data_IF_609438743752
#
_entry.id   IF_609438743752
#
_cell.length_a   1.000
_cell.length_b   1.000
_cell.length_c   1.000
_cell.angle_alpha   90.00
_cell.angle_beta   90.00
_cell.angle_gamma   90.00
#
_symmetry.space_group_name_H-M   'P 1'
#
loop_
_entity.id
_entity.type
_entity.pdbx_description
1 polymer ?
#
# COMPACT_ATOMS: atom_id res chain seq x y z
N UNK A 1 11.02 -28.15 0.65
CA UNK A 1 9.78 -26.99 0.73
C UNK A 1 9.27 -26.08 -0.07
N UNK A 2 8.23 -26.34 -0.83
CA UNK A 2 7.97 -25.10 -1.20
C UNK A 2 7.53 -23.77 -0.81
N UNK A 3 8.35 -22.81 -0.51
CA UNK A 3 8.23 -21.94 0.06
C UNK A 3 6.98 -21.01 0.06
N UNK A 4 6.53 -20.57 1.51
CA UNK A 4 5.07 -20.33 0.97
C UNK A 4 4.90 -18.35 0.56
N UNK A 5 4.04 -18.34 0.14
CA UNK A 5 3.28 -16.76 -0.57
C UNK A 5 3.91 -15.52 -0.03
N UNK A 6 3.89 -15.76 1.14
CA UNK A 6 4.30 -14.19 2.11
C UNK A 6 5.54 -14.78 2.34
N UNK A 7 5.81 -15.83 2.26
CA UNK A 7 8.03 -15.47 2.19
C UNK A 7 8.39 -15.08 0.58
N UNK A 8 7.61 -15.55 -0.62
CA UNK A 8 7.99 -15.40 -1.89
C UNK A 8 8.11 -13.76 -2.08
N UNK A 9 6.49 -13.38 -1.53
CA UNK A 9 6.62 -12.06 -1.26
C UNK A 9 7.44 -11.15 -0.96
N UNK A 10 7.77 -11.39 0.13
CA UNK A 10 8.90 -10.98 0.94
C UNK A 10 10.12 -10.62 0.16
N UNK A 11 10.74 -12.00 -0.50
CA UNK A 11 12.21 -12.20 -0.86
C UNK A 11 11.62 -11.58 -2.54
N UNK A 12 10.71 -11.24 -3.17
CA UNK A 12 10.40 -10.49 -4.10
C UNK A 12 10.97 -8.99 -4.18
N UNK A 13 10.20 -8.60 -2.94
CA UNK A 13 10.07 -7.25 -2.89
C UNK A 13 11.40 -6.96 -2.02
N UNK A 14 12.12 -7.86 -1.18
CA UNK A 14 13.43 -7.34 -0.97
C UNK A 14 14.41 -7.27 -1.89
N UNK A 15 14.31 -8.13 -2.78
CA UNK A 15 15.22 -7.75 -4.05
C UNK A 15 15.03 -6.63 -5.02
N UNK A 16 14.00 -6.21 -5.39
CA UNK A 16 13.89 -5.10 -6.05
C UNK A 16 14.19 -4.04 -5.16
N UNK A 17 13.98 -3.83 -3.70
CA UNK A 17 14.26 -2.63 -2.71
C UNK A 17 15.65 -2.48 -3.09
N UNK A 18 16.32 -3.94 -2.76
CA UNK A 18 18.00 -3.71 -2.75
C UNK A 18 18.75 -3.37 -4.06
N UNK A 19 17.89 -3.78 -4.74
CA UNK A 19 18.51 -2.95 -6.48
C UNK A 19 18.37 -1.16 -6.30
N UNK A 20 17.07 -1.11 -5.76
CA UNK A 20 16.85 0.33 -5.71
C UNK A 20 17.88 1.02 -4.47
N UNK A 21 17.88 0.57 -3.76
CA UNK A 21 18.76 1.23 -2.61
C UNK A 21 20.27 1.12 -3.32
N UNK A 22 21.09 0.23 -3.75
CA UNK A 22 22.50 -0.10 -4.76
C UNK A 22 22.33 1.28 -5.42
N UNK A 23 21.01 1.55 -6.32
CA UNK A 23 21.48 2.36 -7.45
C UNK A 23 21.61 3.60 -6.87
N UNK A 24 20.44 4.18 -6.38
CA UNK A 24 20.02 5.17 -5.40
C UNK A 24 21.63 5.69 -4.55
N UNK A 25 22.42 4.80 -3.79
CA UNK A 25 23.89 4.93 -3.47
C UNK A 25 24.44 4.99 -4.35
N UNK A 26 24.73 4.77 -5.61
CA UNK A 26 25.66 4.15 -6.49
C UNK A 26 25.45 6.06 -7.02
N UNK A 27 24.41 6.45 -7.63
CA UNK A 27 24.20 7.66 -8.03
C UNK A 27 24.52 9.05 -7.14
N UNK A 28 24.04 8.84 -5.86
CA UNK A 28 24.16 9.56 -4.99
C UNK A 28 26.21 9.79 -5.00
N UNK A 29 26.97 8.69 -4.86
CA UNK A 29 28.68 8.91 -4.48
C UNK A 29 29.03 9.34 -5.85
N UNK A 30 28.39 8.94 -7.46
CA UNK A 30 28.32 10.04 -8.14
C UNK A 30 28.25 11.43 -8.43
N UNK A 31 27.19 11.72 -7.68
CA UNK A 31 26.79 13.14 -7.61
C UNK A 31 27.49 13.70 -6.61
N UNK A 32 27.99 13.10 -5.72
CA UNK A 32 29.28 13.40 -4.23
C UNK A 32 30.18 14.05 -4.91
N UNK A 33 31.05 13.11 -5.55
CA UNK A 33 32.37 13.23 -6.76
C UNK A 33 32.19 14.25 -7.15
N UNK A 34 31.37 14.21 -8.06
CA UNK A 34 31.38 15.29 -8.96
C UNK A 34 30.96 16.53 -8.57
N UNK A 35 30.26 16.82 -7.37
CA UNK A 35 30.42 18.61 -6.54
C UNK A 35 31.48 18.69 -5.28
N UNK A 36 32.40 17.22 -5.18
CA UNK A 36 33.55 17.76 -4.62
C UNK A 36 34.73 18.43 -5.64
N UNK A 37 34.69 17.96 -6.79
CA UNK A 37 35.65 18.35 -7.89
C UNK A 37 35.12 19.77 -8.52
N UNK A 38 33.68 20.01 -8.54
CA UNK A 38 32.99 21.19 -9.06
C UNK A 38 33.60 22.38 -8.11
N UNK A 39 33.18 21.82 -6.78
CA UNK A 39 33.36 23.04 -5.85
C UNK A 39 34.80 23.51 -5.17
N UNK A 40 35.85 22.45 -5.17
CA UNK A 40 37.22 22.67 -4.75
C UNK A 40 37.36 23.58 -4.33
N UNK A 41 37.46 24.31 -5.80
CA UNK A 41 37.77 25.96 -6.05
C UNK A 41 37.17 26.65 -5.91
N UNK A 42 35.92 26.50 -5.66
CA UNK A 42 34.65 27.48 -5.35
C UNK A 42 34.64 27.89 -3.58
N UNK A 43 35.30 27.09 -3.02
CA UNK A 43 34.93 27.18 -1.78
C UNK A 43 35.80 27.62 -0.66
N UNK A 44 35.54 28.84 -0.05
CA UNK A 44 36.92 29.28 0.56
C UNK A 44 36.92 29.08 2.19
N UNK A 45 37.58 27.97 2.45
CA UNK A 45 37.06 27.35 4.08
C UNK A 45 37.41 28.72 5.24
N UNK A 46 37.96 30.35 5.34
CA UNK A 46 37.80 30.84 6.21
C UNK A 46 36.89 31.32 6.02
N UNK A 47 35.76 31.98 4.98
CA UNK A 47 34.87 32.61 4.93
C UNK A 47 33.92 31.54 5.96
N UNK A 48 33.25 32.12 7.12
CA UNK A 48 32.57 31.38 8.00
C UNK A 48 31.26 30.86 7.72
N UNK A 49 30.81 31.45 6.63
CA UNK A 49 29.43 31.14 5.88
C UNK A 49 30.09 30.07 5.30
N UNK A 50 30.75 30.08 4.23
CA UNK A 50 31.25 28.69 3.33
C UNK A 50 30.98 27.50 4.04
N UNK A 51 32.37 27.76 5.14
CA UNK A 51 32.40 26.96 6.49
C UNK A 51 31.35 26.44 6.88
N UNK A 52 29.91 26.55 7.79
CA UNK A 52 29.13 26.01 7.60
C UNK A 52 28.09 25.77 6.87
N UNK A 53 28.07 25.74 5.79
CA UNK A 53 27.65 25.52 4.40
C UNK A 53 28.14 24.00 4.30
N UNK A 54 29.19 23.94 4.51
CA UNK A 54 29.98 22.31 4.11
C UNK A 54 29.51 21.78 5.43
N UNK A 55 30.00 22.47 6.33
CA UNK A 55 29.57 21.33 7.98
C UNK A 55 28.06 20.46 7.67
N UNK A 56 27.15 21.66 7.44
CA UNK A 56 25.84 21.23 7.25
C UNK A 56 25.48 20.50 5.95
N UNK A 57 26.42 20.30 4.85
CA UNK A 57 26.54 19.33 3.94
C UNK A 57 26.87 17.68 4.36
N UNK A 58 27.72 17.88 5.18
CA UNK A 58 28.69 16.86 5.36
C UNK A 58 27.39 16.45 6.45
N UNK A 59 26.77 16.76 7.48
CA UNK A 59 25.89 16.44 8.24
C UNK A 59 24.58 15.70 7.52
N UNK A 60 24.28 16.45 6.40
CA UNK A 60 23.26 15.48 5.84
C UNK A 60 23.72 14.87 4.90
N UNK A 61 24.47 14.31 4.00
CA UNK A 61 24.86 13.44 3.50
C UNK A 61 25.64 12.58 4.42
N UNK A 62 25.53 12.61 5.81
CA UNK A 62 26.27 11.45 6.68
C UNK A 62 25.08 10.87 7.15
N UNK A 63 23.50 11.60 7.34
CA UNK A 63 22.47 11.14 7.82
C UNK A 63 21.88 10.03 6.41
N UNK A 64 21.86 10.87 5.11
CA UNK A 64 21.99 10.23 3.89
C UNK A 64 22.24 8.51 3.89
N UNK A 65 23.24 8.74 4.13
CA UNK A 65 23.90 7.35 4.04
C UNK A 65 23.65 6.78 5.08
N UNK A 66 23.51 7.07 6.33
CA UNK A 66 23.02 6.18 7.63
C UNK A 66 21.61 5.32 7.40
N UNK A 67 20.83 6.44 6.45
CA UNK A 67 19.30 6.10 6.72
C UNK A 67 19.55 5.00 5.17
N UNK A 68 20.50 5.25 4.36
CA UNK A 68 20.83 4.25 3.24
C UNK A 68 20.77 2.91 3.94
N UNK A 69 21.93 2.99 4.38
CA UNK A 69 22.58 1.31 5.21
C UNK A 69 21.39 0.92 6.31
N UNK A 70 20.62 1.95 6.84
CA UNK A 70 19.12 0.92 7.63
C UNK A 70 18.54 0.27 6.54
N UNK A 71 17.58 1.56 5.55
CA UNK A 71 17.55 0.51 4.39
C UNK A 71 17.82 -0.77 3.82
N UNK A 72 19.02 -0.60 3.81
CA UNK A 72 19.50 -1.77 3.17
C UNK A 72 19.80 -2.81 4.05
N UNK A 73 19.68 -2.51 5.55
CA UNK A 73 19.88 -3.74 6.39
C UNK A 73 18.07 -4.27 6.63
N UNK A 74 17.09 -3.17 6.80
CA UNK A 74 15.74 -3.58 6.14
C UNK A 74 15.63 -4.64 5.51
N UNK A 75 15.81 -3.79 4.36
CA UNK A 75 15.91 -5.22 2.79
C UNK A 75 16.31 -6.79 3.27
N UNK A 76 17.65 -6.37 4.34
CA UNK A 76 18.04 -8.48 4.28
C UNK A 76 17.40 -8.41 5.14
N UNK A 77 16.91 -7.72 6.73
CA UNK A 77 16.37 -8.74 7.27
C UNK A 77 14.35 -9.15 7.68
N UNK A 78 13.97 -8.47 6.11
CA UNK A 78 12.54 -8.97 5.84
C UNK A 78 12.55 -10.44 5.87
N UNK A 79 13.59 -11.30 5.84
CA UNK A 79 13.52 -12.83 5.45
C UNK A 79 12.80 -13.28 6.93
N UNK A 80 12.77 -13.23 7.75
CA UNK A 80 12.44 -14.56 8.78
C UNK A 80 11.48 -14.36 9.67
N UNK A 81 10.67 -13.45 9.67
CA UNK A 81 9.80 -12.62 10.85
C UNK A 81 8.39 -12.31 10.78
N UNK A 82 8.14 -12.47 9.25
CA UNK A 82 6.18 -12.12 9.02
C UNK A 82 6.30 -10.62 8.96
N UNK A 83 7.17 -9.49 9.35
CA UNK A 83 7.70 -8.50 9.51
C UNK A 83 6.25 -7.41 8.10
N UNK A 84 6.52 -8.36 7.22
CA UNK A 84 5.85 -7.59 6.08
C UNK A 84 4.71 -7.82 5.95
N UNK A 85 4.11 -8.86 6.46
CA UNK A 85 2.65 -8.39 7.25
C UNK A 85 2.20 -7.54 7.86
N UNK A 86 1.53 -6.73 8.29
CA UNK A 86 0.97 -6.22 9.08
C UNK A 86 -0.85 -6.29 9.19
N UNK A 87 -0.50 -6.82 10.56
CA UNK A 87 -2.15 -7.19 11.11
C UNK A 87 -2.77 -6.03 11.72
N UNK A 88 -4.05 -5.15 10.95
CA UNK A 88 -4.21 -4.07 11.70
C UNK A 88 -5.53 -3.95 12.85
N UNK A 89 -5.80 -5.50 12.70
CA UNK A 89 -6.89 -5.69 14.03
C UNK A 89 -6.40 -6.16 14.91
N UNK A 90 -5.50 -7.06 15.23
CA UNK A 90 -4.23 -8.10 16.04
C UNK A 90 -4.83 -8.87 16.49
N UNK A 91 -6.11 -9.47 15.80
CA UNK A 91 -6.77 -11.04 16.32
C UNK A 91 -5.88 -12.25 16.28
N UNK A 92 -5.15 -12.07 15.70
CA UNK A 92 -4.46 -13.44 15.73
C UNK A 92 -2.75 -12.85 15.25
N UNK A 93 -1.93 -14.05 15.74
CA UNK A 93 -0.66 -14.25 15.48
C UNK A 93 -0.46 -13.87 13.73
N UNK A 94 0.63 -13.30 13.56
CA UNK A 94 1.46 -13.35 12.13
C UNK A 94 1.92 -14.37 11.67
N UNK A 95 1.82 -14.79 12.35
CA UNK A 95 2.50 -16.36 12.02
C UNK A 95 1.36 -17.68 11.56
N UNK A 96 0.17 -17.72 12.31
CA UNK A 96 -1.02 -17.91 12.26
C UNK A 96 -1.66 -17.34 10.61
N UNK A 97 -1.81 -16.27 10.96
CA UNK A 97 -2.46 -15.69 9.71
C UNK A 97 -1.47 -15.81 8.48
N UNK A 98 -0.37 -15.52 8.59
CA UNK A 98 0.36 -15.85 6.95
C UNK A 98 0.44 -17.69 7.32
N UNK A 99 0.15 -18.55 7.86
CA UNK A 99 0.27 -19.96 7.45
C UNK A 99 -1.30 -19.84 6.70
N UNK A 100 -2.16 -19.21 7.70
CA UNK A 100 -3.91 -19.62 6.56
C UNK A 100 -3.67 -18.81 5.52
N UNK A 101 -3.06 -17.98 5.28
CA UNK A 101 -3.07 -17.10 3.85
C UNK A 101 -2.05 -18.54 2.81
N UNK A 102 -1.00 -18.66 3.69
CA UNK A 102 0.16 -19.53 2.41
C UNK A 102 -0.98 -20.75 1.84
N UNK A 103 -1.39 -21.41 2.90
CA UNK A 103 -2.70 -22.46 3.05
C UNK A 103 -3.69 -22.37 1.32
N UNK A 104 -4.21 -20.78 1.62
CA UNK A 104 -5.60 -20.03 1.00
C UNK A 104 -4.74 -20.62 -0.55
N UNK A 105 -4.07 -20.04 -0.62
CA UNK A 105 -3.15 -19.63 -1.99
C UNK A 105 -2.55 -20.69 -2.52
N UNK A 106 -1.96 -22.06 -1.61
CA UNK A 106 -1.60 -23.22 -2.13
C UNK A 106 -2.54 -23.94 -2.85
N UNK A 107 -3.75 -23.81 -1.91
CA UNK A 107 -5.43 -24.74 -2.56
C UNK A 107 -5.81 -24.34 -4.00
N UNK A 108 -5.58 -22.36 -4.07
CA UNK A 108 -5.79 -22.16 -5.52
C UNK A 108 -7.16 -21.36 -4.91
N UNK A 109 -7.45 -21.17 -3.58
CA UNK A 109 -8.49 -20.50 -3.20
C UNK A 109 -8.47 -18.58 -3.23
N UNK A 110 -7.58 -18.25 -4.29
CA UNK A 110 -8.01 -17.18 -4.91
C UNK A 110 -8.76 -16.52 -5.73
N UNK A 111 -9.97 -15.81 -4.62
CA UNK A 111 -10.89 -15.21 -5.61
C UNK A 111 -10.56 -13.88 -6.30
N UNK A 112 -10.03 -13.08 -6.25
CA UNK A 112 -9.56 -12.28 -6.90
C UNK A 112 -8.15 -11.71 -6.93
N UNK A 113 -7.29 -11.62 -7.92
CA UNK A 113 -6.32 -10.84 -7.49
C UNK A 113 -5.75 -10.07 -8.61
N UNK A 114 -5.49 -9.03 -8.86
CA UNK A 114 -5.30 -7.61 -9.52
C UNK A 114 -4.14 -6.57 -8.98
N UNK A 115 -3.75 -5.64 -10.33
CA UNK A 115 -3.18 -4.88 -10.05
C UNK A 115 -3.83 -3.05 -9.90
N UNK A 116 -3.61 -2.79 -9.26
CA UNK A 116 -3.76 -1.06 -9.17
C UNK A 116 -4.07 -0.65 -10.84
N UNK A 117 -2.62 -0.47 -11.00
CA UNK A 117 -2.84 -0.16 -12.76
C UNK A 117 -3.41 -1.30 -13.50
N UNK A 118 -3.45 -0.27 -14.67
CA UNK A 118 -3.60 -1.11 -15.78
C UNK A 118 -2.64 -1.44 -17.18
N UNK A 119 -2.42 -2.58 -17.06
CA UNK A 119 -1.36 -2.73 -18.29
C UNK A 119 -1.53 -3.22 -19.63
N UNK A 120 -0.94 -2.76 -20.34
CA UNK A 120 -1.25 -3.13 -22.06
C UNK A 120 -0.28 -4.63 -21.90
N UNK A 121 -0.99 -5.43 -22.99
CA UNK A 121 -1.17 -6.72 -23.55
C UNK A 121 0.50 -7.24 -23.74
N UNK A 122 1.44 -7.51 -22.83
CA UNK A 122 2.95 -7.68 -23.08
C UNK A 122 3.79 -6.42 -22.26
N UNK A 123 3.51 -6.01 -21.24
CA UNK A 123 3.52 -5.00 -20.49
C UNK A 123 4.20 -5.85 -18.73
N UNK A 124 5.31 -5.78 -18.30
CA UNK A 124 5.61 -6.08 -16.98
C UNK A 124 4.81 -5.75 -15.87
N UNK A 125 3.72 -6.40 -15.43
CA UNK A 125 2.99 -5.63 -14.37
C UNK A 125 3.53 -5.52 -12.77
N UNK A 126 3.86 -3.88 -12.46
CA UNK A 126 3.91 -3.73 -11.64
C UNK A 126 3.19 -2.54 -10.67
N UNK A 127 3.56 -2.18 -9.66
CA UNK A 127 3.01 -1.22 -8.33
C UNK A 127 2.11 -2.42 -7.61
N UNK A 128 1.65 -1.88 -6.68
CA UNK A 128 0.74 -1.92 -6.06
C UNK A 128 -0.74 -3.04 -6.41
N UNK A 129 -1.12 -3.84 -5.48
CA UNK A 129 -1.62 -5.03 -5.85
C UNK A 129 -3.03 -5.38 -4.79
N UNK A 130 -3.69 -6.00 -5.33
CA UNK A 130 -5.35 -6.56 -4.57
C UNK A 130 -5.27 -7.89 -4.60
N UNK A 131 -5.73 -8.59 -3.19
CA UNK A 131 -5.76 -9.94 -3.42
C UNK A 131 -6.96 -10.32 -2.48
N UNK A 132 -7.51 -11.12 -3.27
CA UNK A 132 -8.97 -11.38 -2.13
C UNK A 132 -8.68 -13.12 -2.61
N UNK A 133 -8.99 -13.37 -0.61
CA UNK A 133 -8.68 -14.53 -0.13
C UNK A 133 -9.96 -15.10 0.81
N UNK A 134 -10.36 -16.32 1.07
CA UNK A 134 -11.79 -16.45 1.71
C UNK A 134 -11.90 -15.68 2.98
N UNK A 135 -10.48 -15.97 3.60
CA UNK A 135 -10.19 -15.10 4.96
C UNK A 135 -9.70 -14.12 4.58
N UNK A 136 -9.26 -13.58 3.69
CA UNK A 136 -8.80 -12.05 3.96
C UNK A 136 -8.63 -11.12 2.65
N UNK A 137 -9.11 -10.11 2.95
CA UNK A 137 -8.77 -9.23 1.50
C UNK A 137 -7.10 -8.51 1.99
N UNK A 138 -6.13 -8.52 0.98
CA UNK A 138 -4.70 -8.45 1.06
C UNK A 138 -4.49 -7.02 0.05
N UNK A 139 -4.37 -6.15 1.08
CA UNK A 139 -3.48 -4.83 0.09
C UNK A 139 -2.06 -5.03 0.54
N UNK A 140 -1.08 -5.23 -0.96
CA UNK A 140 0.01 -5.29 -1.15
C UNK A 140 0.57 -4.07 -2.31
N UNK A 141 1.56 -3.71 -1.42
CA UNK A 141 2.11 -2.44 -1.79
C UNK A 141 3.48 -2.79 -2.57
N UNK A 142 3.66 -2.31 -3.81
CA UNK A 142 4.99 -2.09 -4.56
C UNK A 142 6.59 -2.58 -3.64
N UNK A 143 6.50 -1.58 -2.29
CA UNK A 143 7.65 -1.89 -1.45
C UNK A 143 7.50 -3.37 -0.66
N UNK A 144 6.32 -4.45 -0.91
CA UNK A 144 6.80 -5.78 -0.37
C UNK A 144 5.82 -5.91 1.01
N UNK A 145 5.01 -4.72 1.82
CA UNK A 145 4.13 -4.40 2.92
C UNK A 145 3.05 -5.30 2.70
N UNK A 146 2.26 -6.24 3.32
CA UNK A 146 1.14 -7.21 3.13
C UNK A 146 0.36 -6.40 4.17
N UNK A 147 -0.96 -5.54 3.64
CA UNK A 147 -1.48 -5.62 4.69
C UNK A 147 -3.10 -6.47 4.79
N UNK A 148 -3.04 -7.81 6.13
CA UNK A 148 -4.21 -8.33 6.08
C UNK A 148 -5.28 -7.81 6.46
N UNK A 149 -6.74 -7.78 5.77
CA UNK A 149 -7.49 -7.20 6.38
C UNK A 149 -8.31 -8.48 6.51
N UNK A 150 -9.60 -8.61 7.81
CA UNK A 150 -9.99 -9.91 8.00
C UNK A 150 -11.67 -9.46 7.35
N UNK A 151 -12.20 -10.23 6.22
CA UNK A 151 -13.39 -10.12 5.54
C UNK A 151 -13.90 -9.68 5.93
N UNK A 152 -14.59 -10.28 7.39
CA UNK A 152 -15.95 -9.86 8.34
C UNK A 152 -15.60 -8.41 9.00
N UNK A 153 -14.45 -7.69 8.70
CA UNK A 153 -14.36 -6.39 9.22
C UNK A 153 -14.03 -5.45 8.46
N UNK A 154 -14.58 -5.48 7.06
CA UNK A 154 -14.81 -4.86 5.81
C UNK A 154 -16.37 -4.35 5.53
N UNK A 155 -16.25 -3.34 5.74
CA UNK A 155 -17.92 -2.78 5.89
C UNK A 155 -18.64 -2.34 4.51
N UNK A 156 -17.46 -1.76 3.85
CA UNK A 156 -17.45 -1.05 1.90
C UNK A 156 -16.41 -0.99 1.30
N UNK A 157 -15.99 -1.38 0.07
CA UNK A 157 -14.97 -1.03 -0.63
C UNK A 157 -15.61 -0.28 -1.88
N UNK A 158 -14.82 1.00 -1.98
CA UNK A 158 -14.72 1.80 -3.16
C UNK A 158 -14.09 2.08 -3.36
N UNK A 159 -14.25 2.61 -5.01
CA UNK A 159 -13.26 3.61 -5.89
C UNK A 159 -13.73 4.94 -5.93
N UNK A 160 -13.18 5.97 -5.56
CA UNK A 160 -13.00 7.65 -5.20
C UNK A 160 -11.69 8.12 -6.47
N UNK A 161 -12.48 8.71 -6.83
CA UNK A 161 -11.20 9.97 -7.72
C UNK A 161 -11.17 11.06 -7.14
N UNK A 162 -9.83 11.57 -6.76
CA UNK A 162 -9.46 12.40 -5.74
C UNK A 162 -8.90 13.89 -7.07
N UNK A 163 -9.57 14.75 -6.35
CA UNK A 163 -9.05 16.12 -7.04
C UNK A 163 -7.69 16.62 -6.29
N UNK A 164 -6.69 16.61 -7.13
CA UNK A 164 -5.40 17.34 -6.94
C UNK A 164 -4.98 18.10 -7.80
N UNK A 165 -5.49 19.26 -7.82
CA UNK A 165 -4.78 20.74 -7.94
C UNK A 165 -4.58 20.36 -10.23
N UNK A 166 -3.01 21.03 -10.29
CA UNK A 166 -2.64 21.10 -11.45
C UNK A 166 -2.28 19.43 -11.95
N UNK A 167 -2.39 18.65 -11.16
CA UNK A 167 -1.47 17.20 -11.57
C UNK A 167 -2.70 16.22 -12.19
N UNK A 168 -2.70 14.64 -12.70
CA UNK A 168 -3.57 14.24 -13.32
C UNK A 168 -4.29 13.62 -12.05
N UNK A 169 -5.32 13.18 -12.28
CA UNK A 169 -6.69 12.88 -11.42
C UNK A 169 -5.66 11.15 -10.68
N UNK A 170 -6.03 10.88 -9.26
CA UNK A 170 -5.25 10.13 -8.83
C UNK A 170 -6.74 9.26 -8.45
N UNK A 171 -7.18 8.21 -8.56
CA UNK A 171 -8.05 7.59 -7.77
C UNK A 171 -7.43 6.40 -6.53
N UNK A 172 -8.11 6.67 -6.01
CA UNK A 172 -7.87 5.73 -4.43
C UNK A 172 -8.68 4.50 -4.48
N UNK A 173 -8.51 3.57 -3.82
CA UNK A 173 -9.58 2.28 -3.62
C UNK A 173 -9.72 2.43 -2.04
N UNK A 174 -10.52 2.95 -1.62
CA UNK A 174 -10.79 3.31 -0.44
C UNK A 174 -11.65 1.51 0.13
N UNK A 175 -10.58 0.81 1.16
CA UNK A 175 -11.56 0.00 2.64
C UNK A 175 -12.05 0.53 3.56
N UNK A 176 -13.31 0.64 3.60
CA UNK A 176 -14.50 1.26 5.23
C UNK A 176 -14.06 -0.29 5.67
N UNK A 177 -13.51 0.08 6.98
CA UNK A 177 -13.47 -1.13 8.12
C UNK A 177 -14.07 -0.72 9.62
N UNK A 178 -13.85 -1.84 10.24
CA UNK A 178 -14.03 -1.11 11.49
C UNK A 178 -13.26 -0.14 12.15
N UNK A 179 -11.84 -0.58 12.02
CA UNK A 179 -11.03 0.28 12.43
C UNK A 179 -10.96 1.67 12.21
N UNK A 180 -10.82 2.03 10.56
CA UNK A 180 -10.30 3.05 9.80
C UNK A 180 -10.59 2.93 8.26
N UNK A 181 -10.47 3.98 7.43
CA UNK A 181 -10.62 3.76 6.59
C UNK A 181 -8.87 3.71 5.79
N UNK A 182 -8.98 2.14 4.66
CA UNK A 182 -7.48 2.26 3.81
C UNK A 182 -7.80 2.84 2.98
N UNK A 183 -7.04 3.56 2.57
CA UNK A 183 -7.00 4.66 1.36
C UNK A 183 -5.81 4.88 0.68
N UNK A 184 -4.64 4.16 1.30
CA UNK A 184 -3.68 4.26 0.49
C UNK A 184 -2.92 3.49 -0.94
N UNK A 185 -4.01 2.61 -1.74
CA UNK A 185 -4.31 2.15 -3.04
C UNK A 185 -4.61 3.18 -3.60
N UNK A 186 -3.31 3.51 -4.76
CA UNK A 186 -3.86 4.77 -5.24
C UNK A 186 -3.66 3.88 -7.05
N UNK A 187 -4.49 4.84 -7.96
CA UNK A 187 -4.34 4.35 -9.22
C UNK A 187 -4.41 5.55 -10.09
N UNK A 188 -4.10 5.63 -11.21
CA UNK A 188 -4.79 6.73 -12.75
C UNK A 188 -6.18 6.83 -13.11
N UNK A 189 -6.39 5.58 -13.43
CA UNK A 189 -7.41 5.19 -14.26
C UNK A 189 -8.45 4.48 -13.14
N UNK A 190 -9.77 5.38 -13.45
CA UNK A 190 -10.58 5.57 -12.37
C UNK A 190 -11.82 4.27 -12.78
N UNK A 191 -12.00 3.91 -14.31
CA UNK A 191 -12.66 2.84 -14.62
C UNK A 191 -11.89 1.45 -14.11
N UNK A 192 -10.80 1.56 -14.24
CA UNK A 192 -9.70 0.52 -13.67
C UNK A 192 -10.17 0.06 -12.16
N UNK A 193 -10.10 1.05 -11.37
CA UNK A 193 -10.26 0.69 -10.25
C UNK A 193 -11.61 0.47 -9.89
N UNK A 194 -12.52 0.52 -10.52
CA UNK A 194 -14.31 0.70 -10.30
C UNK A 194 -14.57 -0.77 -10.72
N UNK A 195 -13.75 -1.12 -12.21
CA UNK A 195 -14.08 -2.87 -12.39
C UNK A 195 -13.37 -3.97 -11.35
N UNK A 196 -12.22 -2.97 -10.69
CA UNK A 196 -11.74 -4.10 -9.60
C UNK A 196 -12.91 -4.25 -8.12
N UNK A 197 -13.40 -2.62 -8.01
CA UNK A 197 -13.96 -3.16 -6.61
C UNK A 197 -15.55 -4.09 -7.05
N UNK A 198 -15.77 -4.08 -8.34
CA UNK A 198 -16.93 -4.63 -9.15
C UNK A 198 -16.65 -6.11 -8.95
N UNK A 199 -15.53 -6.46 -9.43
CA UNK A 199 -14.89 -7.77 -9.23
C UNK A 199 -14.89 -8.71 -7.14
N UNK A 200 -15.02 -7.28 -6.72
CA UNK A 200 -14.61 -8.03 -5.04
C UNK A 200 -15.95 -8.12 -4.82
N UNK A 201 -17.23 -6.98 -5.20
CA UNK A 201 -18.11 -7.28 -4.90
C UNK A 201 -19.27 -8.74 -5.13
N UNK A 202 -18.67 -9.51 -5.87
CA UNK A 202 -19.38 -10.80 -6.50
C UNK A 202 -18.49 -11.85 -5.04
N UNK A 203 -17.61 -10.98 -3.92
CA UNK A 203 -17.35 -11.93 -3.01
C UNK A 203 -17.97 -11.06 -1.78
N UNK A 204 -17.53 -9.81 -1.72
CA UNK A 204 -17.80 -9.23 -0.35
C UNK A 204 -18.92 -8.23 -0.52
N UNK A 205 -19.91 -8.12 0.17
CA UNK A 205 -21.65 -7.95 0.22
C UNK A 205 -21.07 -6.18 -0.11
N UNK A 206 -21.71 -5.44 -1.28
CA UNK A 206 -21.79 -4.39 -1.22
C UNK A 206 -23.35 -3.44 -0.76
N UNK A 207 -22.63 -3.30 0.67
CA UNK A 207 -24.16 -2.82 1.19
C UNK A 207 -24.49 -1.19 0.57
N UNK A 208 -24.40 -0.55 -0.27
CA UNK A 208 -24.42 0.86 -0.56
C UNK A 208 -24.86 0.68 -2.40
N UNK A 209 -24.79 -0.60 -3.05
CA UNK A 209 -24.95 -0.84 -4.62
C UNK A 209 -25.99 0.06 -5.10
N UNK A 210 -27.30 0.42 -4.05
CA UNK A 210 -28.58 0.87 -4.60
C UNK A 210 -27.68 2.78 -4.65
N UNK A 211 -26.83 3.24 -4.62
CA UNK A 211 -26.15 4.65 -4.05
C UNK A 211 -25.37 4.88 -5.19
N UNK A 212 -25.20 5.88 -5.69
CA UNK A 212 -24.06 6.64 -6.47
C UNK A 212 -22.88 6.57 -5.77
N UNK A 213 -22.05 5.49 -6.21
CA UNK A 213 -20.34 5.43 -5.46
C UNK A 213 -19.58 6.82 -5.68
N UNK A 214 -19.74 7.24 -6.11
CA UNK A 214 -19.01 8.54 -6.22
C UNK A 214 -19.32 9.78 -5.69
N UNK A 215 -20.76 9.67 -5.43
CA UNK A 215 -20.98 11.03 -4.51
C UNK A 215 -20.93 10.54 -3.17
N UNK A 216 -21.41 8.98 -2.54
CA UNK A 216 -21.68 8.48 -1.64
C UNK A 216 -20.03 8.26 -0.59
N UNK A 217 -18.77 7.54 -1.79
CA UNK A 217 -17.84 7.69 -0.97
C UNK A 217 -17.28 8.90 -0.53
N UNK A 218 -17.57 10.13 -0.77
CA UNK A 218 -16.94 11.47 -0.35
C UNK A 218 -17.71 11.64 1.01
N UNK A 219 -18.95 11.55 1.04
CA UNK A 219 -20.49 11.70 2.44
C UNK A 219 -19.46 10.64 3.16
N UNK A 220 -19.04 9.44 2.90
CA UNK A 220 -18.87 8.42 4.08
C UNK A 220 -17.84 8.70 4.32
N UNK A 221 -16.72 8.82 3.56
CA UNK A 221 -15.25 9.39 4.07
C UNK A 221 -14.99 10.51 5.20
N UNK A 222 -15.88 11.36 5.15
CA UNK A 222 -16.66 12.62 6.14
C UNK A 222 -17.30 12.21 7.25
N UNK A 223 -18.35 11.47 7.13
CA UNK A 223 -19.01 10.70 8.20
C UNK A 223 -18.44 9.82 9.34
N UNK A 224 -17.55 8.95 8.21
CA UNK A 224 -16.77 8.29 9.22
C UNK A 224 -15.73 8.67 10.30
N UNK A 225 -14.90 9.65 9.48
CA UNK A 225 -14.43 10.72 10.14
C UNK A 225 -14.69 11.35 11.18
N UNK A 226 -15.99 11.86 10.89
CA UNK A 226 -16.71 13.07 11.74
C UNK A 226 -17.20 12.06 13.02
N UNK A 227 -17.89 11.23 12.75
CA UNK A 227 -18.94 10.67 13.36
C UNK A 227 -19.30 9.34 13.15
N UNK A 228 -18.53 8.62 13.83
CA UNK A 228 -18.60 7.48 13.82
C UNK A 228 -19.52 6.25 13.76
N UNK A 229 -20.25 6.58 15.02
CA UNK A 229 -21.71 5.85 15.45
C UNK A 229 -22.82 5.98 14.04
N UNK A 230 -23.06 7.22 13.90
CA UNK A 230 -23.94 7.75 12.86
C UNK A 230 -23.44 6.30 11.17
N UNK A 231 -22.38 6.54 11.21
CA UNK A 231 -21.57 6.29 10.08
C UNK A 231 -22.23 4.23 10.24
N UNK A 232 -21.91 3.83 11.46
CA UNK A 232 -22.46 2.62 12.01
C UNK A 232 -23.86 3.11 11.72
N UNK A 233 -24.39 3.27 12.59
CA UNK A 233 -25.90 3.40 12.10
C UNK A 233 -26.81 3.05 11.01
N UNK A 234 -26.15 3.54 9.82
CA UNK A 234 -26.26 3.95 8.46
C UNK A 234 -25.76 2.64 8.22
N UNK A 235 -24.71 2.30 7.98
CA UNK A 235 -24.86 0.77 7.46
C UNK A 235 -25.08 -0.28 7.82
N UNK A 236 -25.15 -0.19 9.40
CA UNK A 236 -26.03 -1.32 9.84
C UNK A 236 -28.04 -1.56 9.22
N UNK A 237 -28.44 -0.31 8.99
CA UNK A 237 -29.93 0.08 8.20
C UNK A 237 -29.63 -0.38 6.79
N UNK A 238 -28.62 0.30 6.36
CA UNK A 238 -28.51 -0.49 4.73
C UNK A 238 -28.21 -2.21 4.30
N UNK A 239 -27.49 -2.55 5.33
CA UNK A 239 -27.22 -3.68 5.35
C UNK A 239 -28.61 -4.48 5.82
N UNK A 240 -29.09 -3.96 6.78
CA UNK A 240 -30.61 -4.67 7.19
C UNK A 240 -31.78 -5.11 5.90
N UNK A 241 -31.66 -4.24 5.14
CA UNK A 241 -32.26 -3.98 3.69
C UNK A 241 -31.96 -5.01 2.69
N UNK A 242 -30.46 -5.46 2.54
CA UNK A 242 -29.98 -6.17 1.60
C UNK A 242 -30.05 -7.08 2.36
N UNK A 243 -29.80 -7.53 3.64
CA UNK A 243 -29.99 -8.86 4.42
C UNK A 243 -30.96 -9.45 4.58
N UNK A 244 -32.20 -8.84 3.62
CA UNK A 244 -33.46 -9.62 3.59
C UNK A 244 -33.64 -9.95 2.31
N UNK A 245 -32.61 -10.03 1.32
CA UNK A 245 -32.27 -10.59 0.33
C UNK A 245 -31.32 -11.71 -0.26
N UNK A 246 -30.62 -12.08 0.92
CA UNK A 246 -29.49 -13.20 1.12
C UNK A 246 -30.27 -14.43 1.52
N UNK A 247 -31.46 -14.58 1.79
CA UNK A 247 -31.95 -15.63 2.18
C UNK A 247 -33.32 -16.29 1.43
N UNK A 248 -33.22 -16.40 0.03
CA UNK A 248 -34.13 -17.42 -0.60
C UNK A 248 -32.99 -18.17 -1.80
#
# INVERSE_FOLDING_TARGET
MNQGFIEQEARAAGRRNRRLFLLLLFVYVCIMTVLVVVLKDAIDLADSRSRTLVVCFFIFSGLMLIFTVIGLIGSLRGRADGKILILPFEEDTKKAVGERIDREVREGNIQVFEYMEKFKEGEEPWGDRVMLLPSYLLLMNSMGKIIAIPREKIYWICAQAGIQGRSSYRVRLLVFTEKKIFDHMTAIDIGHVEELADKLYQYIPNVFCEYDTFSLSYELEKLFAKDREKFLKFYEEEKRKHGNFIKS
#
